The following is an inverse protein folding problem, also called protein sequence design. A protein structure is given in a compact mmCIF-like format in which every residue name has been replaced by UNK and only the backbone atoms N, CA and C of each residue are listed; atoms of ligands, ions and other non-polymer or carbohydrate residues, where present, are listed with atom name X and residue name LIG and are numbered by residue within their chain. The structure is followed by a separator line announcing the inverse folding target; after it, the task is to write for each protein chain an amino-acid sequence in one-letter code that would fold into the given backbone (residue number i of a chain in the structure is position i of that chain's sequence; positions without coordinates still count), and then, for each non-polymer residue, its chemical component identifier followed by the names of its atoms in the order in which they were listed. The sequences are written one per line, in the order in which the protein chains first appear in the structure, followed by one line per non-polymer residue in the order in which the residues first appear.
data_IF_212561300392
#
_entry.id   IF_212561300392
#
_cell.length_a   1.000
_cell.length_b   1.000
_cell.length_c   1.000
_cell.angle_alpha   90.00
_cell.angle_beta   90.00
_cell.angle_gamma   90.00
#
_symmetry.space_group_name_H-M   'P 1'
#
loop_
_entity.id
_entity.type
_entity.pdbx_description
1 polymer ?
#
# COMPACT_ATOMS: atom_id res chain seq x y z
N UNK A 1 -36.46 25.80 28.92
CA UNK A 1 -35.80 24.87 29.54
C UNK A 1 -34.35 25.21 28.27
N UNK A 2 -32.99 25.58 28.38
CA UNK A 2 -32.08 25.52 27.88
C UNK A 2 -31.06 24.36 28.23
N UNK A 3 -31.27 24.18 26.97
CA UNK A 3 -30.43 22.35 27.05
C UNK A 3 -28.71 23.28 26.81
N UNK A 4 -28.14 22.83 27.94
CA UNK A 4 -26.49 22.71 28.01
C UNK A 4 -26.08 21.42 27.11
N UNK A 5 -25.37 22.70 26.10
CA UNK A 5 -24.29 21.23 25.60
C UNK A 5 -23.10 20.99 26.28
N UNK A 6 -23.11 19.66 26.52
CA UNK A 6 -21.63 19.00 27.01
C UNK A 6 -20.62 18.99 26.05
N UNK A 7 -19.66 19.48 26.25
CA UNK A 7 -17.91 19.12 25.57
C UNK A 7 -17.13 18.46 25.85
N UNK A 8 -16.53 17.35 25.60
CA UNK A 8 -15.49 16.33 26.02
C UNK A 8 -14.81 16.31 25.25
N UNK A 9 -13.17 16.49 25.07
CA UNK A 9 -12.12 16.08 24.19
C UNK A 9 -11.67 15.07 24.28
N UNK A 10 -11.82 14.38 23.69
CA UNK A 10 -11.45 12.54 23.32
C UNK A 10 -9.30 12.44 23.43
N UNK A 11 -8.85 12.15 24.02
CA UNK A 11 -7.93 12.30 24.20
C UNK A 11 -6.96 10.47 23.52
N UNK A 12 -6.06 10.65 22.47
CA UNK A 12 -5.21 9.49 22.01
C UNK A 12 -4.48 8.55 23.18
N UNK A 13 -5.08 7.81 22.87
CA UNK A 13 -4.96 6.53 23.98
C UNK A 13 -5.30 5.06 23.52
N UNK A 14 -5.18 4.82 21.81
CA UNK A 14 -4.81 3.75 21.48
C UNK A 14 -3.29 3.57 21.02
N UNK A 15 -2.92 2.03 21.15
CA UNK A 15 -1.19 1.44 20.89
C UNK A 15 -1.22 1.48 20.26
N UNK A 16 0.07 1.65 19.31
CA UNK A 16 0.14 1.15 17.76
C UNK A 16 -0.20 0.21 16.98
N UNK A 17 -0.25 -0.74 17.57
CA UNK A 17 -1.07 -1.92 16.98
C UNK A 17 -2.56 -1.61 16.65
N UNK A 18 -3.06 -0.78 17.43
CA UNK A 18 -4.48 -0.30 17.07
C UNK A 18 -4.62 0.53 16.08
N UNK A 19 -3.61 1.49 16.21
CA UNK A 19 -3.03 2.69 15.11
C UNK A 19 -3.17 2.19 13.78
N UNK A 20 -2.42 0.42 13.76
CA UNK A 20 -1.78 -0.14 12.47
C UNK A 20 -3.13 -0.66 11.86
N UNK A 21 -3.96 -1.25 12.65
CA UNK A 21 -5.06 -2.07 12.62
C UNK A 21 -6.54 -1.17 12.09
N UNK A 22 -6.52 -0.08 12.43
CA UNK A 22 -7.14 0.96 12.05
C UNK A 22 -6.93 1.69 10.76
N UNK A 23 -5.60 2.11 10.69
CA UNK A 23 -4.95 2.50 9.12
C UNK A 23 -5.05 2.02 8.29
N UNK A 24 -5.01 0.45 8.56
CA UNK A 24 -4.75 -0.64 7.41
C UNK A 24 -6.49 -0.39 7.21
N UNK A 25 -7.31 -0.71 7.55
CA UNK A 25 -8.96 -0.42 7.57
C UNK A 25 -9.65 0.46 6.59
N UNK A 26 -9.13 1.77 7.54
CA UNK A 26 -9.48 2.89 6.91
C UNK A 26 -8.52 3.23 5.12
N UNK A 27 -7.34 2.71 5.08
CA UNK A 27 -6.40 2.90 3.69
C UNK A 27 -7.62 2.03 2.91
N UNK A 28 -7.55 0.76 2.94
CA UNK A 28 -8.92 -0.08 2.46
C UNK A 28 -9.96 0.18 1.94
N UNK A 29 -10.45 0.54 2.65
CA UNK A 29 -11.81 0.53 3.08
C UNK A 29 -12.65 1.58 1.80
N UNK A 30 -11.55 2.97 1.54
CA UNK A 30 -11.08 3.48 0.93
C UNK A 30 -10.95 3.15 -0.22
N UNK A 31 -9.48 2.95 -0.44
CA UNK A 31 -9.50 2.20 -1.75
C UNK A 31 -10.19 1.52 -2.66
N UNK A 32 -10.83 0.51 -1.62
CA UNK A 32 -11.85 -0.44 -2.07
C UNK A 32 -13.33 0.40 -2.67
N UNK A 33 -13.18 1.57 -2.06
CA UNK A 33 -14.53 2.10 -2.29
C UNK A 33 -14.09 2.98 -3.45
N UNK A 34 -13.15 3.77 -3.66
CA UNK A 34 -12.74 4.34 -4.58
C UNK A 34 -12.73 3.52 -6.53
N UNK A 35 -11.84 2.43 -5.46
CA UNK A 35 -12.21 1.66 -7.51
C UNK A 35 -13.18 1.46 -7.78
N UNK A 36 -14.18 0.99 -6.80
CA UNK A 36 -15.17 0.04 -6.67
C UNK A 36 -16.51 1.40 -7.87
N UNK A 37 -15.93 2.86 -7.66
CA UNK A 37 -16.77 4.24 -7.79
C UNK A 37 -16.38 4.32 -9.47
N UNK A 38 -14.85 4.19 -9.38
CA UNK A 38 -13.71 4.48 -10.56
C UNK A 38 -14.00 3.46 -11.65
N UNK A 39 -14.45 2.38 -11.70
CA UNK A 39 -14.68 1.42 -12.29
C UNK A 39 -15.84 1.60 -13.47
N UNK A 40 -16.59 2.04 -13.21
CA UNK A 40 -18.18 2.66 -13.94
C UNK A 40 -17.92 3.71 -14.54
N UNK A 41 -16.52 4.26 -14.57
CA UNK A 41 -15.88 5.23 -15.56
C UNK A 41 -14.58 4.55 -16.64
N UNK A 42 -14.88 3.43 -16.45
CA UNK A 42 -13.90 2.77 -17.54
C UNK A 42 -12.40 3.11 -16.53
N UNK A 43 -11.52 2.06 -17.87
CA UNK A 43 -9.81 2.55 -17.00
C UNK A 43 -9.19 3.09 -17.05
N UNK A 44 -9.45 4.13 -17.67
CA UNK A 44 -8.40 5.71 -17.99
C UNK A 44 -9.02 6.09 -17.09
N UNK A 45 -10.03 5.93 -15.76
CA UNK A 45 -10.65 6.83 -14.84
C UNK A 45 -9.65 5.83 -13.70
N UNK A 46 -9.33 5.02 -13.65
CA UNK A 46 -8.74 3.85 -12.77
C UNK A 46 -7.68 4.59 -12.41
N UNK A 47 -6.55 4.55 -14.25
CA UNK A 47 -5.24 4.35 -13.89
C UNK A 47 -4.97 5.91 -13.70
N UNK A 48 -6.09 6.92 -14.10
CA UNK A 48 -5.65 8.28 -13.63
C UNK A 48 -5.72 8.53 -12.06
N UNK A 49 -6.18 8.02 -11.02
CA UNK A 49 -6.19 7.90 -9.80
C UNK A 49 -5.34 7.05 -9.44
N UNK A 50 -4.93 5.90 -9.85
CA UNK A 50 -3.39 5.25 -9.36
C UNK A 50 -2.00 6.38 -9.67
N UNK A 51 -2.50 6.75 -10.87
CA UNK A 51 -1.01 8.02 -11.09
C UNK A 51 -1.33 8.93 -10.11
N UNK A 52 -1.78 9.70 -9.89
CA UNK A 52 -2.39 10.70 -8.93
C UNK A 52 -1.75 10.67 -7.58
N UNK A 53 -2.97 9.23 -7.11
CA UNK A 53 -2.48 8.89 -5.76
C UNK A 53 -1.02 8.09 -5.47
N UNK A 54 -0.24 8.16 -6.41
CA UNK A 54 1.33 7.60 -6.55
C UNK A 54 1.88 8.80 -6.19
N UNK A 55 1.98 9.89 -7.12
CA UNK A 55 2.70 10.87 -7.33
C UNK A 55 3.07 11.64 -5.99
N UNK A 56 2.41 11.92 -4.89
CA UNK A 56 3.38 11.48 -3.64
C UNK A 56 3.93 11.24 -2.88
N UNK A 57 3.85 10.19 -2.80
CA UNK A 57 4.75 9.02 -2.30
C UNK A 57 6.12 8.83 -2.67
N UNK A 58 6.06 8.73 -4.29
CA UNK A 58 7.15 9.20 -4.98
C UNK A 58 7.74 10.28 -4.99
N UNK A 59 7.30 11.95 -4.57
CA UNK A 59 8.03 12.59 -4.31
C UNK A 59 8.12 12.89 -2.68
N UNK A 60 7.72 12.07 -2.14
CA UNK A 60 8.29 11.90 -0.53
C UNK A 60 9.34 11.01 -0.50
N UNK A 61 9.89 9.77 -1.33
CA UNK A 61 10.58 9.02 -1.22
C UNK A 61 12.23 9.56 -1.89
N UNK A 62 11.74 10.23 -3.02
CA UNK A 62 12.89 11.32 -3.12
C UNK A 62 13.10 12.34 -2.61
N UNK A 63 12.64 13.17 -1.96
CA UNK A 63 12.89 13.90 -0.92
C UNK A 63 13.99 13.09 0.35
N UNK A 64 13.18 11.95 0.78
CA UNK A 64 14.12 10.81 1.64
C UNK A 64 15.52 10.77 0.82
N UNK A 65 15.51 11.35 -0.48
CA UNK A 65 17.26 10.32 -0.72
C UNK A 65 17.23 9.41 -1.22
N UNK A 66 16.26 8.39 -2.12
CA UNK A 66 15.96 7.37 -2.15
C UNK A 66 16.27 7.21 -3.93
N UNK A 67 17.22 6.80 -4.12
CA UNK A 67 18.23 6.64 -5.63
C UNK A 67 19.09 5.15 -5.97
N UNK A 68 18.91 4.00 -4.96
CA UNK A 68 18.80 3.04 -5.09
C UNK A 68 17.59 1.99 -4.94
N UNK A 69 17.34 0.59 -5.41
CA UNK A 69 16.37 -0.28 -5.24
C UNK A 69 16.42 -0.85 -3.71
N UNK A 70 17.88 -0.74 -2.85
CA UNK A 70 17.79 -1.22 -1.73
C UNK A 70 17.12 0.10 -0.82
N UNK A 71 17.83 1.67 -0.92
CA UNK A 71 16.79 2.92 -0.73
C UNK A 71 14.90 2.54 -0.73
N UNK A 72 14.91 2.36 -1.51
CA UNK A 72 13.31 1.94 -1.83
C UNK A 72 12.57 0.95 -1.20
N UNK A 73 13.65 -0.17 -1.14
CA UNK A 73 12.74 -1.47 -0.71
C UNK A 73 12.86 -1.31 1.03
N UNK A 74 14.02 -0.46 1.67
CA UNK A 74 13.95 -0.06 2.81
C UNK A 74 13.22 1.21 3.20
N UNK A 75 12.62 2.07 2.67
CA UNK A 75 11.72 2.66 3.14
C UNK A 75 10.43 3.01 2.22
N UNK A 76 9.94 1.96 1.90
CA UNK A 76 9.03 0.97 1.88
C UNK A 76 8.51 0.13 2.40
N UNK A 77 9.50 -0.98 3.11
CA UNK A 77 9.47 -1.36 4.85
C UNK A 77 9.10 -0.60 5.38
N UNK A 78 9.92 0.04 5.82
CA UNK A 78 9.61 0.86 7.21
C UNK A 78 8.16 1.70 7.20
N UNK A 79 8.00 2.21 6.39
CA UNK A 79 6.32 2.81 6.21
C UNK A 79 5.42 1.33 6.37
N UNK A 80 5.10 1.01 5.59
CA UNK A 80 4.74 -0.23 5.76
C UNK A 80 4.24 -1.14 7.00
N UNK A 81 5.28 -1.21 7.67
CA UNK A 81 5.83 -1.90 9.03
C UNK A 81 5.35 -1.10 9.94
N UNK A 82 5.50 0.37 9.99
CA UNK A 82 5.20 1.42 11.33
C UNK A 82 3.93 1.48 10.93
N UNK A 83 3.12 2.21 10.09
CA UNK A 83 1.73 2.75 9.51
C UNK A 83 0.80 1.56 9.24
N UNK A 84 1.12 0.12 9.00
CA UNK A 84 -0.19 -0.52 8.76
C UNK A 84 0.08 -1.91 9.19
N UNK A 85 1.35 -2.15 10.02
CA UNK A 85 2.01 -3.28 10.73
C UNK A 85 1.96 -4.25 9.75
N UNK A 86 2.55 -4.19 9.02
CA UNK A 86 2.99 -5.65 7.69
C UNK A 86 4.05 -6.08 8.40
N UNK A 87 4.36 -7.42 8.25
CA UNK A 87 5.94 -7.96 7.90
C UNK A 87 6.27 -8.28 7.08
N UNK A 88 7.65 -8.00 6.96
CA UNK A 88 8.09 -7.27 5.85
C UNK A 88 9.89 -7.95 6.09
N UNK A 89 10.21 -8.77 4.95
CA UNK A 89 11.80 -9.20 5.07
C UNK A 89 11.83 -8.47 3.58
N UNK A 90 13.28 -7.67 3.50
CA UNK A 90 14.11 -7.11 2.56
C UNK A 90 15.56 -7.86 1.75
N UNK A 91 15.93 -7.50 1.34
CA UNK A 91 17.49 -8.23 1.33
C UNK A 91 17.83 -7.58 -0.13
N UNK A 92 19.24 -7.91 -1.19
CA UNK A 92 19.87 -7.33 -1.86
C UNK A 92 20.85 -6.48 -1.71
N UNK A 93 21.20 -5.80 -2.70
CA UNK A 93 22.05 -4.34 -2.83
C UNK A 93 21.85 -3.43 -3.67
N UNK A 94 22.45 -2.30 -4.12
CA UNK A 94 22.17 -0.96 -4.62
C UNK A 94 21.42 -1.40 -5.82
N UNK A 95 21.83 -2.56 -6.88
CA UNK A 95 21.13 -2.96 -8.26
C UNK A 95 20.14 -3.69 -8.15
N UNK A 96 20.31 -4.57 -7.35
CA UNK A 96 18.67 -4.96 -7.18
C UNK A 96 18.61 -5.65 -5.66
N UNK A 97 17.29 -5.56 -5.53
CA UNK A 97 16.48 -5.19 -4.24
C UNK A 97 15.49 -5.89 -3.80
N UNK A 98 14.57 -6.81 -3.09
CA UNK A 98 13.29 -7.28 -2.88
C UNK A 98 12.48 -7.24 -1.58
N UNK A 99 11.43 -7.24 -1.73
CA UNK A 99 10.61 -6.36 -0.56
C UNK A 99 9.93 -7.98 -0.29
N UNK A 100 10.10 -8.69 0.40
CA UNK A 100 8.80 -10.10 0.75
C UNK A 100 8.52 -9.49 2.08
N UNK A 101 6.76 -10.15 1.18
CA UNK A 101 5.88 -9.81 2.57
C UNK A 101 5.39 -11.00 3.23
N UNK A 102 5.74 -11.30 4.10
CA UNK A 102 5.42 -12.20 5.07
C UNK A 102 4.12 -12.28 5.93
N UNK A 103 3.32 -11.02 5.83
CA UNK A 103 2.12 -10.65 6.07
C UNK A 103 2.21 -9.21 5.78
N UNK A 104 0.92 -9.34 4.60
CA UNK A 104 0.83 -8.04 4.14
C UNK A 104 -1.06 -7.46 4.68
N UNK A 105 -0.65 -6.28 5.49
CA UNK A 105 -1.97 -6.12 6.46
C UNK A 105 -2.93 -5.41 5.90
N UNK A 106 -2.57 -4.67 4.27
CA UNK A 106 -3.48 -4.35 3.55
C UNK A 106 -4.73 -5.57 2.63
N UNK A 107 -3.60 -6.10 2.09
CA UNK A 107 -4.61 -7.62 1.45
C UNK A 107 -4.95 -8.21 2.94
N UNK A 108 -4.84 -8.71 4.11
CA UNK A 108 -5.37 -9.11 4.90
C UNK A 108 -6.39 -8.67 5.60
N UNK A 109 -6.59 -7.08 4.93
CA UNK A 109 -7.36 -6.55 5.76
C UNK A 109 -8.81 -6.62 4.27
N UNK A 110 -8.61 -6.37 3.29
CA UNK A 110 -9.40 -6.54 2.23
C UNK A 110 -10.33 -7.99 1.91
N UNK A 111 -9.06 -9.26 2.30
CA UNK A 111 -10.04 -10.28 2.70
C UNK A 111 -10.96 -10.38 3.81
N UNK A 112 -10.83 -9.72 4.60
CA UNK A 112 -11.64 -9.48 5.71
C UNK A 112 -13.01 -8.37 5.30
N UNK A 113 -13.07 -7.68 4.54
CA UNK A 113 -13.77 -6.44 4.68
C UNK A 113 -14.52 -7.16 3.12
N UNK A 114 -13.70 -7.89 2.05
CA UNK A 114 -14.83 -7.96 0.92
C UNK A 114 -14.56 -9.64 0.42
N UNK A 115 -15.55 -10.48 0.90
CA UNK A 115 -15.94 -11.70 0.16
C UNK A 115 -15.55 -11.89 -1.12
N UNK A 116 -13.82 -11.95 -1.66
CA UNK A 116 -13.42 -11.64 -3.00
C UNK A 116 -13.56 -13.18 -3.41
N UNK A 117 -13.92 -13.23 -4.73
CA UNK A 117 -13.63 -14.47 -4.79
C UNK A 117 -11.94 -14.48 -5.82
N UNK A 118 -12.19 -15.63 -6.30
CA UNK A 118 -10.31 -16.02 -6.85
C UNK A 118 -10.48 -15.05 -8.25
N UNK A 119 -11.63 -14.80 -8.97
CA UNK A 119 -11.16 -13.64 -10.07
C UNK A 119 -11.18 -12.16 -9.60
N UNK A 120 -11.64 -12.23 -8.58
CA UNK A 120 -10.90 -10.86 -8.15
C UNK A 120 -9.68 -10.53 -7.16
N UNK A 121 -9.95 -11.70 -6.46
CA UNK A 121 -8.15 -11.99 -5.77
C UNK A 121 -7.16 -11.65 -7.33
N UNK A 122 -7.23 -12.71 -8.48
CA UNK A 122 -6.29 -12.18 -9.19
C UNK A 122 -6.14 -11.29 -10.23
N UNK A 123 -7.29 -10.32 -10.48
CA UNK A 123 -6.90 -9.18 -10.65
C UNK A 123 -7.15 -8.06 -10.23
N UNK A 124 -6.80 -8.57 -8.51
CA UNK A 124 -6.12 -7.35 -7.73
C UNK A 124 -4.70 -7.49 -7.56
N UNK A 125 -4.28 -9.04 -7.92
CA UNK A 125 -2.99 -9.23 -7.87
C UNK A 125 -2.03 -8.36 -9.01
N UNK A 126 -3.15 -8.76 -10.22
CA UNK A 126 -2.17 -8.21 -11.62
C UNK A 126 -1.83 -6.62 -11.34
N UNK A 127 -3.44 -5.95 -10.83
CA UNK A 127 -3.17 -4.27 -10.36
C UNK A 127 -2.31 -4.42 -9.29
N UNK A 128 -1.67 -4.86 -8.57
CA UNK A 128 -0.87 -4.69 -7.48
C UNK A 128 0.93 -4.68 -8.17
N UNK A 129 0.83 -5.84 -9.25
CA UNK A 129 2.36 -5.56 -9.76
C UNK A 129 2.15 -4.53 -10.99
N UNK A 130 1.06 -4.43 -11.95
CA UNK A 130 1.03 -3.36 -12.47
C UNK A 130 1.29 -1.73 -11.42
N UNK A 131 0.70 -1.65 -10.39
CA UNK A 131 1.32 -0.62 -9.32
C UNK A 131 2.69 -0.73 -9.07
N UNK A 132 3.64 -1.56 -8.83
CA UNK A 132 4.69 -1.97 -8.40
C UNK A 132 5.39 -1.28 -9.74
N UNK A 133 5.01 -1.85 -10.78
CA UNK A 133 5.81 -1.48 -12.24
C UNK A 133 5.90 -0.03 -11.88
N UNK A 134 4.88 0.54 -11.89
CA UNK A 134 4.46 1.70 -12.68
C UNK A 134 5.06 2.87 -11.32
N UNK A 135 5.21 2.38 -10.50
CA UNK A 135 6.06 2.96 -9.12
C UNK A 135 7.46 3.05 -9.56
N UNK A 136 8.12 1.50 -9.96
CA UNK A 136 9.29 1.72 -10.25
C UNK A 136 10.22 2.65 -11.21
N UNK A 137 9.41 2.39 -12.10
CA UNK A 137 9.47 3.52 -13.64
C UNK A 137 9.77 4.87 -12.99
N UNK A 138 9.11 5.69 -11.70
CA UNK A 138 9.23 6.67 -11.22
C UNK A 138 10.96 7.39 -10.89
N UNK A 139 11.58 6.30 -10.53
CA UNK A 139 13.01 6.43 -9.91
C UNK A 139 13.63 5.81 -11.19
N UNK A 140 13.64 5.50 -12.19
CA UNK A 140 14.05 4.67 -13.41
C UNK A 140 14.21 3.21 -12.81
N UNK A 141 13.94 1.95 -12.30
CA UNK A 141 13.87 1.08 -11.86
C UNK A 141 12.95 0.33 -13.05
N UNK A 142 12.94 -1.44 -13.24
CA UNK A 142 12.36 -2.33 -13.03
C UNK A 142 11.50 -2.67 -12.10
N UNK A 143 10.36 -3.22 -11.85
CA UNK A 143 9.67 -3.54 -11.04
C UNK A 143 8.56 -4.70 -11.15
N UNK A 144 9.25 -5.70 -10.37
CA UNK A 144 8.24 -7.15 -10.58
C UNK A 144 7.77 -7.41 -9.12
N UNK A 145 6.66 -8.14 -9.84
CA UNK A 145 6.13 -9.12 -8.09
C UNK A 145 6.17 -10.50 -8.70
N UNK A 146 6.21 -11.64 -8.02
CA UNK A 146 5.99 -12.36 -7.53
C UNK A 146 5.37 -13.44 -6.43
N UNK A 147 4.11 -14.15 -6.84
CA UNK A 147 3.04 -14.46 -6.01
C UNK A 147 3.78 -16.17 -5.54
N UNK A 148 3.94 -16.35 -4.34
CA UNK A 148 4.00 -17.60 -4.08
C UNK A 148 3.48 -18.03 -2.61
N UNK A 149 2.28 -18.72 -3.32
CA UNK A 149 0.57 -19.15 -2.17
C UNK A 149 0.30 -17.35 -1.45
N UNK A 150 0.77 -17.62 -0.49
CA UNK A 150 -0.08 -15.94 -0.10
C UNK A 150 1.38 -15.01 0.35
N UNK A 151 2.30 -15.03 0.11
CA UNK A 151 3.45 -14.33 0.08
C UNK A 151 3.67 -13.97 -1.75
N UNK A 152 3.49 -12.33 -1.24
CA UNK A 152 4.43 -11.67 -2.66
C UNK A 152 5.75 -10.96 -2.14
N UNK A 153 6.75 -11.22 -3.61
CA UNK A 153 8.17 -11.06 -3.33
C UNK A 153 7.81 -9.83 -4.39
N UNK A 154 8.26 -8.68 -4.10
CA UNK A 154 8.39 -7.30 -4.78
C UNK A 154 9.82 -7.58 -5.30
N UNK A 155 10.39 -7.34 -6.82
CA UNK A 155 12.02 -7.14 -6.50
C UNK A 155 11.54 -5.78 -7.34
N UNK A 156 13.13 -5.10 -7.16
CA UNK A 156 12.99 -3.39 -8.43
C UNK A 156 14.84 -3.94 -8.43
N UNK A 157 14.72 -3.57 -10.04
CA UNK A 157 16.58 -3.67 -10.23
C UNK A 157 16.12 -2.21 -10.78
N UNK A 158 17.97 -2.01 -11.16
CA UNK A 158 18.57 -0.73 -12.19
C UNK A 158 18.06 -0.85 -13.73
#
# INVERSE_FOLDING_TARGET
MTTTLQKTEIKPEWKQEQIQKQTALAFTSNMMAAMTVLAKHGEEAVNEFQALTRMPMVKHYKEMGVKTPLDLVKAKAEFETNVFGSKIEIFGDEKEAHLKYLSCAIWNTMKQCGHMNKEQEEKMCAGFANCVSAFAKEFGFEGEVKFENEIATVTFRK
#
